data_IF_514694811910
#
_entry.id   IF_514694811910
#
_cell.length_a   1.000
_cell.length_b   1.000
_cell.length_c   1.000
_cell.angle_alpha   90.00
_cell.angle_beta   90.00
_cell.angle_gamma   90.00
#
_symmetry.space_group_name_H-M   'P 1'
#
loop_
_entity.id
_entity.type
_entity.pdbx_description
1 polymer ?
#
# COMPACT_ATOMS: atom_id res chain seq x y z
N UNK A 1 -13.42 -31.43 -34.67
CA UNK A 1 -13.44 -32.27 -33.05
C UNK A 1 -13.46 -31.44 -32.16
N UNK A 2 -13.99 -30.98 -30.84
CA UNK A 2 -13.61 -30.05 -29.96
C UNK A 2 -12.90 -31.72 -29.14
N UNK A 3 -11.57 -31.24 -28.61
CA UNK A 3 -10.67 -32.26 -28.23
C UNK A 3 -11.65 -32.46 -26.19
N UNK A 4 -11.37 -34.04 -26.11
CA UNK A 4 -12.15 -33.76 -25.00
C UNK A 4 -11.59 -33.60 -24.09
N UNK A 5 -10.45 -32.55 -23.39
CA UNK A 5 -9.77 -31.79 -22.43
C UNK A 5 -10.08 -30.28 -22.46
N UNK A 6 -11.23 -30.22 -23.47
CA UNK A 6 -11.78 -28.76 -23.59
C UNK A 6 -13.76 -28.53 -23.10
N UNK A 7 -13.82 -29.79 -22.78
CA UNK A 7 -14.91 -29.90 -21.67
C UNK A 7 -14.84 -29.44 -20.46
N UNK A 8 -15.55 -28.74 -19.68
CA UNK A 8 -16.17 -28.97 -18.49
C UNK A 8 -16.50 -29.86 -17.82
N UNK A 9 -15.80 -30.15 -16.51
CA UNK A 9 -16.08 -31.53 -15.45
C UNK A 9 -17.88 -31.47 -15.19
N UNK A 10 -18.38 -32.63 -15.33
CA UNK A 10 -19.68 -32.70 -15.59
C UNK A 10 -19.84 -32.33 -14.03
N UNK A 11 -21.30 -31.21 -14.25
CA UNK A 11 -21.57 -30.43 -13.25
C UNK A 11 -20.55 -29.02 -12.89
N UNK A 12 -19.83 -28.79 -13.39
CA UNK A 12 -19.24 -27.81 -12.87
C UNK A 12 -19.45 -26.35 -13.69
N UNK A 13 -20.93 -26.47 -14.46
CA UNK A 13 -21.17 -25.52 -14.90
C UNK A 13 -21.19 -25.01 -16.15
N UNK A 14 -21.49 -23.80 -16.76
CA UNK A 14 -21.07 -23.50 -18.16
C UNK A 14 -20.22 -21.96 -18.22
N UNK A 15 -19.46 -22.08 -19.27
CA UNK A 15 -18.77 -20.64 -19.15
C UNK A 15 -17.44 -20.38 -17.73
N UNK A 16 -17.77 -19.33 -17.55
CA UNK A 16 -16.85 -19.07 -16.38
C UNK A 16 -16.91 -19.55 -15.21
N UNK A 17 -18.10 -20.12 -15.06
CA UNK A 17 -18.16 -20.82 -13.33
C UNK A 17 -17.48 -22.46 -13.64
N UNK A 18 -17.33 -22.80 -14.89
CA UNK A 18 -16.06 -23.86 -15.32
C UNK A 18 -14.86 -23.99 -15.19
N UNK A 19 -14.44 -22.64 -15.36
CA UNK A 19 -12.93 -21.62 -15.05
C UNK A 19 -12.78 -21.85 -14.00
N UNK A 20 -13.43 -21.77 -12.65
CA UNK A 20 -13.18 -21.40 -11.47
C UNK A 20 -12.69 -22.30 -10.74
N UNK A 21 -11.47 -22.58 -10.21
CA UNK A 21 -10.94 -23.43 -9.29
C UNK A 21 -11.80 -24.12 -8.43
N UNK A 22 -11.58 -25.63 -7.78
CA UNK A 22 -12.15 -25.76 -6.49
C UNK A 22 -11.87 -25.22 -4.99
N UNK A 23 -13.14 -23.94 -4.28
CA UNK A 23 -11.95 -23.49 -3.03
C UNK A 23 -11.90 -22.17 -3.58
N UNK A 24 -12.48 -21.76 -4.94
CA UNK A 24 -11.57 -20.17 -5.55
C UNK A 24 -12.78 -19.72 -5.17
N UNK A 25 -13.20 -18.10 -5.96
CA UNK A 25 -13.97 -17.63 -6.11
C UNK A 25 -13.19 -15.97 -7.06
N UNK A 26 -14.16 -16.50 -8.13
CA UNK A 26 -14.52 -15.22 -9.02
C UNK A 26 -15.09 -13.73 -8.65
N UNK A 27 -13.92 -12.44 -8.81
CA UNK A 27 -14.70 -11.36 -8.08
C UNK A 27 -14.45 -10.36 -9.30
N UNK A 28 -15.21 -9.90 -9.89
CA UNK A 28 -14.90 -8.85 -11.16
C UNK A 28 -14.81 -7.08 -9.83
N UNK A 29 -14.10 -6.60 -10.62
CA UNK A 29 -13.78 -5.59 -10.13
C UNK A 29 -13.30 -3.90 -11.23
N UNK A 30 -14.21 -3.39 -11.19
CA UNK A 30 -13.92 -1.97 -11.60
C UNK A 30 -12.37 -1.49 -12.11
N UNK A 31 -12.16 -1.28 -13.36
CA UNK A 31 -10.91 -0.26 -13.70
C UNK A 31 -10.82 0.64 -13.96
N UNK A 32 -10.26 1.63 -13.62
CA UNK A 32 -10.14 2.79 -14.88
C UNK A 32 -9.20 2.79 -15.85
N UNK A 33 -9.17 3.50 -16.50
CA UNK A 33 -8.51 3.02 -17.97
C UNK A 33 -7.13 3.52 -17.54
N UNK A 34 -6.48 4.80 -16.81
CA UNK A 34 -5.33 5.22 -16.91
C UNK A 34 -4.18 3.58 -15.82
N UNK A 35 -5.22 3.02 -14.93
CA UNK A 35 -4.80 1.79 -14.35
C UNK A 35 -4.64 0.76 -14.67
N UNK A 36 -5.39 0.25 -15.65
CA UNK A 36 -5.28 -0.88 -16.37
C UNK A 36 -4.42 -1.22 -17.64
N UNK A 37 -2.91 -0.84 -17.21
CA UNK A 37 -1.63 -0.93 -17.86
C UNK A 37 -1.84 -0.88 -19.84
N UNK A 38 -2.47 -0.34 -19.96
CA UNK A 38 -2.36 0.39 -21.79
C UNK A 38 -3.57 -1.31 -22.18
N UNK A 39 -3.81 -1.93 -21.85
CA UNK A 39 -5.39 -3.06 -22.61
C UNK A 39 -4.47 -4.15 -22.41
N UNK A 40 -3.26 -4.67 -21.68
CA UNK A 40 -2.33 -5.57 -21.80
C UNK A 40 -2.23 -6.73 -21.07
N UNK A 41 -3.43 -6.28 -19.94
CA UNK A 41 -3.89 -7.55 -19.30
C UNK A 41 -4.78 -8.51 -20.04
N UNK A 42 -4.67 -9.43 -19.83
CA UNK A 42 -5.76 -10.87 -20.70
C UNK A 42 -5.60 -12.23 -19.50
N UNK A 43 -6.61 -12.43 -20.28
CA UNK A 43 -7.30 -13.78 -19.31
C UNK A 43 -5.40 -15.12 -19.24
N UNK A 44 -5.49 -15.19 -18.28
CA UNK A 44 -4.68 -16.70 -17.55
C UNK A 44 -3.26 -15.07 -17.73
N UNK A 45 -3.13 -14.25 -17.34
CA UNK A 45 -2.12 -13.53 -16.82
C UNK A 45 -2.31 -13.06 -15.35
N UNK A 46 -0.88 -12.81 -14.36
CA UNK A 46 -0.97 -12.68 -12.98
C UNK A 46 -0.74 -11.12 -13.01
N UNK A 47 -1.51 -10.45 -12.04
CA UNK A 47 -1.51 -9.07 -11.57
C UNK A 47 -1.39 -9.26 -10.21
N UNK A 48 -0.79 -7.87 -9.55
CA UNK A 48 -0.95 -7.52 -8.50
C UNK A 48 -1.76 -6.59 -8.07
N UNK A 49 -2.69 -6.36 -6.85
CA UNK A 49 -3.69 -5.42 -6.69
C UNK A 49 -2.90 -4.56 -5.80
N UNK A 50 -3.10 -3.10 -5.90
CA UNK A 50 -2.70 -2.27 -5.37
C UNK A 50 -3.27 -1.19 -5.08
N UNK A 51 -3.87 -0.90 -3.41
CA UNK A 51 -5.11 -0.20 -3.16
C UNK A 51 -4.47 1.37 -2.72
N UNK A 52 -4.74 2.46 -3.22
CA UNK A 52 -4.75 3.85 -2.95
C UNK A 52 -5.63 4.16 -1.83
N UNK A 53 -4.54 4.53 -0.55
CA UNK A 53 -5.94 5.51 0.22
C UNK A 53 -5.46 6.75 0.34
N UNK A 54 -6.64 7.80 0.35
CA UNK A 54 -6.21 9.10 0.72
C UNK A 54 -6.94 9.34 2.35
N UNK A 55 -5.61 9.83 3.16
CA UNK A 55 -6.01 9.67 4.43
C UNK A 55 -5.55 11.62 4.73
N UNK A 56 -6.39 12.43 4.66
CA UNK A 56 -6.66 14.09 4.37
C UNK A 56 -6.31 14.45 3.13
N UNK A 57 -4.93 14.95 3.48
CA UNK A 57 -3.68 15.58 2.05
C UNK A 57 -3.03 14.79 1.60
N UNK A 58 -2.76 13.78 2.42
CA UNK A 58 -1.68 12.29 2.17
C UNK A 58 -2.38 11.16 1.07
N UNK A 59 -1.91 10.74 -0.03
CA UNK A 59 -2.12 9.44 -0.76
C UNK A 59 -1.04 8.27 0.06
N UNK A 60 -1.59 7.51 0.49
CA UNK A 60 -0.63 6.23 0.71
C UNK A 60 -1.20 4.87 -0.34
N UNK A 61 0.02 4.48 -0.98
CA UNK A 61 -0.33 3.51 -1.73
C UNK A 61 0.21 1.68 -1.12
N UNK A 62 -0.78 0.66 -1.16
CA UNK A 62 -0.33 -0.10 -0.67
C UNK A 62 -0.74 -1.74 -1.11
N UNK A 63 0.20 -2.48 -1.13
CA UNK A 63 -0.01 -3.73 -2.29
C UNK A 63 -0.85 -4.50 -1.15
N UNK A 64 -2.11 -5.22 -2.35
CA UNK A 64 -3.33 -5.81 -1.25
C UNK A 64 -3.16 -7.33 -1.29
N UNK A 65 -2.73 -7.84 -2.53
CA UNK A 65 -2.47 -9.26 -3.14
C UNK A 65 -1.78 -9.15 -3.76
N UNK A 66 -0.89 -10.19 -4.66
CA UNK A 66 -0.19 -10.33 -5.22
C UNK A 66 -0.47 -12.08 -5.87
N UNK A 67 0.17 -11.74 -7.14
CA UNK A 67 -0.14 -13.07 -8.10
C UNK A 67 -1.41 -13.50 -8.08
N UNK A 68 -2.47 -12.40 -8.71
CA UNK A 68 -3.33 -12.99 -8.32
C UNK A 68 -3.60 -13.23 -10.08
N UNK A 69 -4.25 -14.40 -9.97
CA UNK A 69 -5.11 -14.90 -11.83
C UNK A 69 -6.15 -13.97 -12.23
N UNK A 70 -5.98 -13.60 -13.58
CA UNK A 70 -7.16 -13.11 -14.27
C UNK A 70 -7.83 -14.20 -15.10
N UNK A 71 -9.02 -14.18 -14.56
CA UNK A 71 -9.93 -15.20 -15.36
C UNK A 71 -10.33 -14.43 -16.77
N UNK A 72 -11.13 -13.33 -16.70
CA UNK A 72 -11.96 -12.78 -17.90
C UNK A 72 -11.92 -11.01 -17.83
N UNK A 73 -12.18 -10.64 -18.84
CA UNK A 73 -11.86 -8.79 -19.26
C UNK A 73 -13.11 -8.79 -19.47
N UNK A 74 -13.92 -7.64 -19.07
CA UNK A 74 -15.32 -7.37 -19.96
C UNK A 74 -14.51 -5.97 -20.09
N UNK A 75 -15.43 -5.27 -21.45
CA UNK A 75 -15.32 -3.85 -21.45
C UNK A 75 -16.64 -2.82 -21.93
N UNK A 76 -16.89 -2.15 -20.92
CA UNK A 76 -18.55 -1.90 -21.25
C UNK A 76 -18.39 -0.18 -21.68
N UNK A 77 -19.06 -0.15 -22.65
CA UNK A 77 -19.10 1.43 -23.42
C UNK A 77 -20.35 2.09 -23.02
N UNK A 78 -20.50 3.44 -22.27
CA UNK A 78 -21.75 4.01 -21.50
C UNK A 78 -21.59 5.61 -22.35
N UNK A 79 -22.85 6.19 -22.67
CA UNK A 79 -23.00 7.61 -22.97
C UNK A 79 -22.83 8.21 -21.99
N UNK A 80 -22.43 9.11 -21.19
CA UNK A 80 -23.07 10.01 -19.95
C UNK A 80 -22.13 11.51 -20.45
N UNK A 81 -23.60 12.05 -19.98
CA UNK A 81 -23.59 13.62 -20.34
C UNK A 81 -23.29 13.69 -22.03
N UNK A 82 -23.20 13.07 -23.26
CA UNK A 82 -23.27 12.89 -24.58
C UNK A 82 -21.56 12.76 -24.88
N UNK A 83 -20.71 11.85 -23.99
CA UNK A 83 -19.63 11.78 -24.03
C UNK A 83 -19.36 10.32 -24.05
N UNK A 84 -18.78 9.75 -24.69
CA UNK A 84 -18.78 7.59 -24.45
C UNK A 84 -17.70 7.75 -23.69
N UNK A 85 -18.23 6.67 -22.39
CA UNK A 85 -17.31 6.57 -21.74
C UNK A 85 -16.83 5.52 -21.70
N UNK A 86 -15.75 4.92 -21.38
CA UNK A 86 -15.20 3.41 -21.38
C UNK A 86 -14.94 3.11 -20.15
N UNK A 87 -15.72 1.91 -19.83
CA UNK A 87 -14.97 1.11 -18.24
C UNK A 87 -14.68 -0.48 -18.87
N UNK A 88 -13.84 -0.81 -17.71
CA UNK A 88 -12.70 -1.70 -18.13
C UNK A 88 -13.66 -2.52 -16.49
N UNK A 89 -13.91 -3.97 -17.04
CA UNK A 89 -14.27 -4.54 -15.49
C UNK A 89 -13.39 -6.02 -15.72
N UNK A 90 -12.27 -6.35 -14.61
CA UNK A 90 -11.27 -7.47 -14.87
C UNK A 90 -11.86 -8.35 -13.72
N UNK A 91 -11.99 -9.74 -13.83
CA UNK A 91 -12.40 -10.96 -13.20
C UNK A 91 -11.28 -11.65 -12.49
N UNK A 92 -11.17 -11.38 -11.77
CA UNK A 92 -9.92 -11.66 -10.57
C UNK A 92 -10.86 -13.48 -10.09
N UNK A 93 -9.30 -14.44 -10.03
CA UNK A 93 -9.48 -15.67 -9.27
C UNK A 93 -9.17 -15.39 -7.83
N UNK A 94 -9.65 -15.37 -6.90
CA UNK A 94 -9.29 -15.03 -5.62
C UNK A 94 -9.36 -16.56 -4.43
N UNK A 95 -9.24 -16.71 -3.91
CA UNK A 95 -9.42 -17.34 -2.05
C UNK A 95 -10.57 -16.36 -1.19
N UNK A 96 -11.42 -17.09 -0.80
CA UNK A 96 -12.58 -16.69 -0.32
C UNK A 96 -12.04 -15.45 1.19
N UNK A 97 -10.68 -15.26 1.22
CA UNK A 97 -10.43 -14.37 2.08
C UNK A 97 -9.66 -13.21 1.80
N UNK A 98 -8.70 -13.46 0.17
CA UNK A 98 -8.89 -12.73 -0.69
C UNK A 98 -9.86 -11.48 -0.93
N UNK A 99 -10.66 -12.57 -1.45
CA UNK A 99 -12.47 -11.73 -2.09
C UNK A 99 -12.60 -10.81 -0.65
N UNK A 100 -12.59 -11.40 0.47
CA UNK A 100 -13.26 -10.30 1.45
C UNK A 100 -12.17 -9.09 1.71
N UNK A 101 -10.85 -9.24 1.35
CA UNK A 101 -10.32 -8.24 1.66
C UNK A 101 -9.98 -7.10 0.60
N UNK A 102 -10.12 -7.60 -0.45
CA UNK A 102 -10.50 -7.11 -1.66
C UNK A 102 -11.80 -6.23 -1.72
N UNK A 103 -13.24 -6.91 -1.45
CA UNK A 103 -14.08 -6.57 -0.92
C UNK A 103 -14.25 -4.73 0.09
N UNK A 104 -13.77 -4.91 0.72
CA UNK A 104 -13.31 -4.20 1.95
C UNK A 104 -12.85 -3.06 1.13
N UNK A 105 -11.74 -2.88 0.55
CA UNK A 105 -10.85 -1.95 -0.19
C UNK A 105 -11.40 -1.20 -1.31
N UNK A 106 -12.40 -2.14 -2.06
CA UNK A 106 -13.00 -1.49 -2.82
C UNK A 106 -13.87 -0.35 -2.51
N UNK A 107 -14.51 -0.51 -1.76
CA UNK A 107 -15.22 0.33 -1.36
C UNK A 107 -14.70 1.54 -0.54
N UNK A 108 -13.14 1.23 -0.08
CA UNK A 108 -12.80 2.50 0.65
C UNK A 108 -11.85 3.20 0.08
N UNK A 109 -10.88 3.10 -1.04
CA UNK A 109 -10.56 3.74 -1.98
C UNK A 109 -10.12 2.96 -3.79
N UNK A 110 -9.28 3.83 -4.53
CA UNK A 110 -8.79 3.62 -5.51
C UNK A 110 -8.26 2.27 -5.75
N UNK A 111 -8.52 1.17 -6.48
CA UNK A 111 -8.07 0.15 -7.01
C UNK A 111 -6.89 0.21 -7.97
N UNK A 112 -5.89 -0.35 -7.93
CA UNK A 112 -4.93 0.29 -9.50
C UNK A 112 -4.23 -1.57 -9.46
N UNK A 113 -4.31 -1.80 -10.93
CA UNK A 113 -3.96 -3.72 -11.60
C UNK A 113 -2.48 -2.96 -11.73
N UNK A 114 -1.64 -4.05 -11.59
CA UNK A 114 0.11 -4.08 -11.99
C UNK A 114 0.34 -5.42 -12.56
N UNK A 115 0.39 -5.26 -13.49
CA UNK A 115 0.55 -6.37 -14.23
C UNK A 115 2.06 -7.10 -13.98
N UNK A 116 1.68 -8.91 -13.36
CA UNK A 116 3.05 -9.19 -13.03
C UNK A 116 3.74 -9.90 -14.14
N UNK A 117 5.01 -9.94 -14.21
CA UNK A 117 5.93 -11.05 -15.06
C UNK A 117 5.56 -12.01 -14.36
N UNK A 118 4.96 -13.23 -15.42
CA UNK A 118 4.62 -14.57 -15.40
C UNK A 118 6.16 -15.13 -14.74
N UNK A 119 7.34 -15.19 -15.04
CA UNK A 119 8.45 -15.53 -14.28
C UNK A 119 8.63 -15.04 -13.09
N UNK A 120 7.94 -13.95 -12.63
CA UNK A 120 8.58 -13.90 -11.36
C UNK A 120 7.88 -14.37 -10.24
N UNK A 121 9.00 -15.55 -9.29
CA UNK A 121 8.29 -16.34 -8.06
C UNK A 121 8.42 -15.50 -7.01
N UNK A 122 9.37 -14.67 -7.22
CA UNK A 122 9.54 -13.35 -5.93
C UNK A 122 8.96 -12.71 -5.25
N UNK A 123 8.59 -13.23 -4.18
CA UNK A 123 7.94 -12.03 -2.79
C UNK A 123 9.04 -11.17 -3.00
N UNK A 124 9.10 -10.36 -3.57
CA UNK A 124 9.50 -9.00 -2.94
C UNK A 124 8.99 -8.30 -1.79
N UNK A 125 9.74 -9.02 -0.63
CA UNK A 125 9.69 -8.36 1.14
C UNK A 125 10.11 -7.04 0.57
N UNK A 126 9.39 -5.84 1.69
CA UNK A 126 9.66 -4.81 1.39
C UNK A 126 10.82 -4.81 2.06
N UNK A 127 11.99 -3.62 1.46
CA UNK A 127 13.21 -4.20 2.54
C UNK A 127 12.57 -2.98 3.86
N UNK A 128 12.60 -3.67 5.00
CA UNK A 128 11.86 -2.51 6.07
C UNK A 128 13.47 -1.91 5.99
N UNK A 129 13.57 -0.39 5.68
CA UNK A 129 14.58 0.33 6.05
C UNK A 129 14.66 1.44 7.21
N UNK A 130 14.43 0.32 8.05
CA UNK A 130 14.57 1.02 9.29
C UNK A 130 15.68 2.05 9.86
N UNK A 131 14.35 3.23 9.46
CA UNK A 131 14.77 4.69 10.13
C UNK A 131 15.74 4.73 11.25
N UNK A 132 16.87 4.60 11.24
CA UNK A 132 17.66 4.33 12.53
C UNK A 132 17.33 6.20 13.09
N UNK A 133 16.21 6.15 13.89
CA UNK A 133 16.47 7.84 14.52
C UNK A 133 17.63 7.96 15.56
N UNK A 134 18.75 8.55 14.58
CA UNK A 134 19.72 9.01 15.32
C UNK A 134 19.17 10.19 16.76
N UNK A 135 19.56 9.09 17.61
CA UNK A 135 19.47 10.18 18.83
C UNK A 135 20.23 10.61 18.81
N UNK A 136 20.59 12.14 18.54
CA UNK A 136 21.51 12.91 19.34
C UNK A 136 21.65 12.43 20.42
N UNK A 137 23.10 12.27 20.91
CA UNK A 137 23.36 12.26 22.32
C UNK A 137 23.10 13.22 23.88
N UNK A 138 22.20 13.57 24.21
CA UNK A 138 22.38 14.77 25.42
C UNK A 138 23.70 14.98 25.78
N UNK A 139 24.16 15.75 24.86
CA UNK A 139 25.77 16.82 25.46
C UNK A 139 25.23 17.11 27.02
N UNK A 140 25.66 16.60 27.86
CA UNK A 140 25.78 16.69 29.47
C UNK A 140 26.58 18.38 29.64
N UNK A 141 26.09 19.35 29.71
CA UNK A 141 27.08 20.47 29.97
C UNK A 141 26.80 20.65 31.66
N UNK A 142 27.41 21.04 32.04
CA UNK A 142 27.83 20.71 33.46
C UNK A 142 26.97 22.26 34.08
N UNK A 143 26.59 22.68 34.58
CA UNK A 143 25.56 23.33 35.11
C UNK A 143 27.17 24.86 35.42
N UNK A 144 27.43 26.05 34.91
CA UNK A 144 28.40 26.61 35.14
C UNK A 144 28.94 26.77 36.87
N UNK A 145 29.92 27.18 37.41
CA UNK A 145 30.18 27.28 38.87
C UNK A 145 29.79 28.45 39.46
N UNK A 146 29.39 28.37 40.60
CA UNK A 146 29.12 29.46 41.48
C UNK A 146 29.89 29.85 42.58
N UNK A 147 30.43 31.20 42.45
CA UNK A 147 31.54 31.58 43.03
C UNK A 147 30.85 32.30 44.35
N UNK A 148 30.85 32.42 45.74
CA UNK A 148 30.91 33.39 46.45
C UNK A 148 31.85 34.11 46.88
N UNK A 149 32.64 35.38 46.86
CA UNK A 149 33.34 36.07 46.88
C UNK A 149 33.09 37.49 48.17
N UNK A 150 33.78 37.48 48.82
CA UNK A 150 33.84 38.15 50.27
C UNK A 150 34.55 39.62 49.61
N UNK A 151 34.03 40.48 49.60
CA UNK A 151 34.57 41.53 49.33
C UNK A 151 34.82 42.69 50.42
N UNK A 152 36.22 42.70 51.22
CA UNK A 152 36.64 43.66 52.10
C UNK A 152 37.32 44.92 51.86
N UNK A 153 35.91 45.70 51.85
CA UNK A 153 36.37 47.12 51.80
C UNK A 153 37.28 47.47 53.10
N UNK A 154 38.01 47.99 53.29
CA UNK A 154 38.77 48.33 54.52
C UNK A 154 37.98 48.28 55.69
N UNK A 155 38.03 49.02 56.66
CA UNK A 155 37.77 48.61 58.36
C UNK A 155 35.53 48.55 58.11
N UNK A 156 35.23 48.15 57.16
CA UNK A 156 34.19 47.55 56.88
C UNK A 156 33.98 46.06 57.11
N UNK A 157 32.57 45.68 58.12
CA UNK A 157 32.31 44.19 57.81
C UNK A 157 32.55 43.30 56.01
N UNK A 158 32.79 42.28 56.28
CA UNK A 158 32.98 41.76 54.78
C UNK A 158 31.70 41.56 54.18
N UNK A 159 31.36 42.10 53.27
CA UNK A 159 29.84 41.27 52.21
C UNK A 159 30.71 40.31 51.31
N UNK A 160 29.22 39.16 51.54
CA UNK A 160 29.16 38.32 50.44
C UNK A 160 28.33 38.25 49.75
N UNK A 161 29.31 38.38 48.32
CA UNK A 161 28.32 38.31 47.14
C UNK A 161 28.03 37.29 46.02
N UNK A 162 27.24 36.18 45.68
CA UNK A 162 27.41 35.01 44.98
C UNK A 162 27.20 35.49 43.34
N UNK A 163 28.11 35.04 42.53
CA UNK A 163 28.60 35.26 41.48
C UNK A 163 28.44 33.98 40.59
N UNK A 164 27.34 34.01 39.25
CA UNK A 164 27.53 32.54 38.42
C UNK A 164 28.30 33.09 37.67
N UNK A 165 29.15 32.37 36.65
CA UNK A 165 30.33 32.28 35.71
C UNK A 165 29.44 32.63 34.70
N UNK A 166 29.78 33.32 33.46
CA UNK A 166 29.43 33.48 32.26
C UNK A 166 29.78 32.60 31.39
N UNK A 167 28.84 31.62 30.64
CA UNK A 167 29.19 30.30 30.10
C UNK A 167 30.35 30.69 28.45
#
# INVERSE_FOLDING_TARGET
>A
PVLGVELAAPGSGAGLVAVIKPGMRAMAIKVNEVTGVGGFILPNTFVDVISIQKKGKKKTAKTLLKKIEVLAIAQETYIEEGKPKVVRTVTLELTPEEARKLALETNEGSIQLVLRNPLDEKEVKPKVVRRVRRVRPRVYTPPPPTFEVEIIRGEQAPEKYKFKAQP
#
